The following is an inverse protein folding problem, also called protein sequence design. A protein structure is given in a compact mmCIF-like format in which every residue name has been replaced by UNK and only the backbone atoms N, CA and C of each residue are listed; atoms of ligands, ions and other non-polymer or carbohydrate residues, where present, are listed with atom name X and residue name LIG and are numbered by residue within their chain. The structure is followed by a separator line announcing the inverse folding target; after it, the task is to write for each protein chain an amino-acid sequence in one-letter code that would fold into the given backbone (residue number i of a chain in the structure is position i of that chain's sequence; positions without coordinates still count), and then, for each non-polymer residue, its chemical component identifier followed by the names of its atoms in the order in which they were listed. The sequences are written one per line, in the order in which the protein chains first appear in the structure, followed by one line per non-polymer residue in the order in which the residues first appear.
data_IF_277906447429
#
_entry.id   IF_277906447429
#
_cell.length_a   1.000
_cell.length_b   1.000
_cell.length_c   1.000
_cell.angle_alpha   90.00
_cell.angle_beta   90.00
_cell.angle_gamma   90.00
#
_symmetry.space_group_name_H-M   'P 1'
#
loop_
_entity.id
_entity.type
_entity.pdbx_description
1 polymer ?
#
# COMPACT_ATOMS: atom_id res chain seq x y z
N UNK A 1 -14.46 13.24 -23.44
CA UNK A 1 -15.33 13.66 -23.55
C UNK A 1 -16.20 12.72 -24.58
N UNK A 2 -17.36 12.56 -24.44
CA UNK A 2 -18.55 11.90 -25.36
C UNK A 2 -18.50 12.06 -26.28
N UNK A 3 -18.73 11.09 -27.69
CA UNK A 3 -19.03 11.38 -28.72
C UNK A 3 -20.69 11.10 -28.80
N UNK A 4 -21.22 10.69 -28.13
CA UNK A 4 -22.92 9.98 -28.46
C UNK A 4 -23.31 9.26 -27.40
N UNK A 5 -24.60 8.85 -27.37
CA UNK A 5 -25.09 8.07 -25.99
C UNK A 5 -24.83 6.92 -26.25
N UNK A 6 -24.28 6.20 -27.71
CA UNK A 6 -23.61 4.57 -28.01
C UNK A 6 -22.51 4.97 -27.40
N UNK A 7 -21.55 5.76 -27.31
CA UNK A 7 -20.24 5.95 -26.81
C UNK A 7 -20.25 6.16 -25.26
N UNK A 8 -20.89 6.88 -24.78
CA UNK A 8 -21.26 6.78 -23.40
C UNK A 8 -22.33 5.59 -22.65
N UNK A 9 -23.20 5.11 -23.48
CA UNK A 9 -23.06 3.35 -22.60
C UNK A 9 -22.31 2.53 -22.95
N UNK A 10 -21.21 3.04 -23.81
CA UNK A 10 -19.82 1.79 -24.22
C UNK A 10 -19.33 2.12 -22.84
N UNK A 11 -18.34 3.06 -23.05
CA UNK A 11 -17.53 3.36 -22.15
C UNK A 11 -18.18 3.43 -20.39
N UNK A 12 -19.37 3.38 -20.31
CA UNK A 12 -20.00 3.50 -18.71
C UNK A 12 -19.97 1.83 -18.31
N UNK A 13 -19.84 0.93 -19.48
CA UNK A 13 -20.27 -0.15 -19.24
C UNK A 13 -18.70 -0.93 -18.37
N UNK A 14 -17.71 0.19 -19.66
CA UNK A 14 -16.54 -0.71 -19.53
C UNK A 14 -15.61 0.20 -18.35
N UNK A 15 -16.15 1.01 -17.90
CA UNK A 15 -16.22 1.63 -16.53
C UNK A 15 -16.53 0.77 -15.14
N UNK A 16 -17.95 0.55 -15.59
CA UNK A 16 -18.53 -0.80 -14.21
C UNK A 16 -17.98 -2.20 -14.39
N UNK A 17 -17.52 -2.32 -15.58
CA UNK A 17 -16.68 -4.12 -15.77
C UNK A 17 -15.42 -3.45 -15.06
N UNK A 18 -14.65 -2.77 -15.41
CA UNK A 18 -13.16 -1.93 -14.44
C UNK A 18 -13.47 -2.36 -12.82
N UNK A 19 -14.33 -1.23 -12.48
CA UNK A 19 -14.88 -0.99 -10.90
C UNK A 19 -15.54 -2.43 -10.13
N UNK A 20 -16.17 -3.12 -10.97
CA UNK A 20 -16.40 -4.66 -10.44
C UNK A 20 -15.21 -5.11 -10.32
N UNK A 21 -14.42 -5.69 -11.23
CA UNK A 21 -13.25 -6.29 -11.60
C UNK A 21 -12.53 -5.89 -10.15
N UNK A 22 -12.18 -4.38 -10.09
CA UNK A 22 -10.94 -4.33 -9.05
C UNK A 22 -11.85 -4.19 -7.34
N UNK A 23 -13.23 -3.94 -7.12
CA UNK A 23 -13.62 -4.82 -6.15
C UNK A 23 -13.25 -6.40 -5.64
N UNK A 24 -13.86 -7.10 -6.81
CA UNK A 24 -13.25 -8.54 -6.71
C UNK A 24 -12.38 -9.01 -5.99
N UNK A 25 -10.85 -8.43 -6.89
CA UNK A 25 -9.89 -8.59 -6.80
C UNK A 25 -8.92 -8.19 -5.19
N UNK A 26 -9.86 -6.65 -5.15
CA UNK A 26 -9.79 -6.29 -3.64
C UNK A 26 -10.03 -6.96 -1.93
N UNK A 27 -11.37 -7.25 -2.42
CA UNK A 27 -12.00 -7.80 -1.24
C UNK A 27 -11.34 -9.80 -1.47
N UNK A 28 -10.43 -10.23 -2.76
CA UNK A 28 -9.89 -11.63 -2.46
C UNK A 28 -8.80 -11.34 -2.08
N UNK A 29 -8.16 -10.40 -2.51
CA UNK A 29 -6.45 -9.84 -1.64
C UNK A 29 -6.98 -10.14 0.20
N UNK A 30 -7.85 -9.04 0.57
CA UNK A 30 -8.16 -8.81 1.64
C UNK A 30 -8.31 -10.13 2.40
N UNK A 31 -9.27 -11.02 2.03
CA UNK A 31 -9.52 -12.42 2.50
C UNK A 31 -7.83 -12.95 2.47
N UNK A 32 -7.45 -13.30 1.55
CA UNK A 32 -6.00 -14.06 1.45
C UNK A 32 -5.08 -13.03 2.61
N UNK A 33 -5.17 -11.96 2.52
CA UNK A 33 -4.38 -11.45 3.53
C UNK A 33 -4.48 -11.52 4.89
N UNK A 34 -6.20 -11.33 5.45
CA UNK A 34 -6.44 -11.99 6.79
C UNK A 34 -6.18 -13.21 7.24
N UNK A 35 -7.12 -14.15 6.27
CA UNK A 35 -6.11 -15.18 6.55
C UNK A 35 -5.22 -16.00 6.79
N UNK A 36 -3.73 -15.31 6.82
CA UNK A 36 -2.15 -15.58 6.35
C UNK A 36 -1.87 -15.19 7.76
N UNK A 37 -2.54 -13.45 7.80
CA UNK A 37 -2.41 -13.18 9.24
C UNK A 37 -2.86 -13.93 10.54
N UNK A 38 -4.05 -14.45 10.17
CA UNK A 38 -4.59 -15.25 11.40
C UNK A 38 -3.61 -16.71 11.94
N UNK A 39 -3.32 -17.30 10.46
CA UNK A 39 -2.47 -18.91 10.58
C UNK A 39 -1.24 -18.31 11.31
N UNK A 40 -0.72 -17.57 10.76
CA UNK A 40 1.02 -16.73 11.40
C UNK A 40 1.22 -16.44 12.48
N UNK A 41 2.01 -16.84 13.48
CA UNK A 41 2.41 -16.30 15.12
C UNK A 41 3.73 -15.61 14.73
N UNK A 42 3.62 -14.01 14.31
CA UNK A 42 5.25 -13.39 14.49
C UNK A 42 5.15 -12.70 16.25
N UNK A 43 6.70 -12.52 16.14
CA UNK A 43 6.76 -11.81 17.10
C UNK A 43 7.29 -10.56 16.54
N UNK A 44 6.37 -9.52 16.73
CA UNK A 44 6.43 -8.23 15.92
C UNK A 44 7.43 -7.35 17.06
N UNK A 45 8.07 -6.87 16.67
CA UNK A 45 9.15 -5.56 17.51
C UNK A 45 8.41 -4.25 17.21
N UNK A 46 8.10 -3.51 18.28
CA UNK A 46 8.02 -2.38 18.19
C UNK A 46 7.86 -1.32 17.49
N UNK A 47 9.29 -1.21 17.09
CA UNK A 47 9.68 -0.32 16.30
C UNK A 47 9.16 -0.79 15.05
N UNK A 48 8.74 -1.85 14.42
CA UNK A 48 8.35 -2.46 13.51
C UNK A 48 6.62 -1.39 13.48
N UNK A 49 5.74 -1.32 14.18
CA UNK A 49 4.53 -0.82 14.63
C UNK A 49 5.22 0.74 14.29
N UNK A 50 5.86 1.28 15.17
CA UNK A 50 5.85 2.58 15.45
C UNK A 50 6.69 3.53 13.48
N UNK A 51 7.11 2.15 12.89
CA UNK A 51 7.50 2.57 12.10
C UNK A 51 6.14 2.68 10.82
N UNK A 52 5.42 1.70 10.69
CA UNK A 52 3.93 1.82 10.02
C UNK A 52 2.81 3.47 10.40
N UNK A 53 3.07 3.60 11.81
CA UNK A 53 2.35 3.93 12.45
C UNK A 53 2.70 5.54 11.97
N UNK A 54 4.34 6.22 11.44
CA UNK A 54 4.94 7.47 11.19
C UNK A 54 4.71 7.04 9.53
N UNK A 55 4.80 6.05 8.97
CA UNK A 55 4.17 6.25 7.33
C UNK A 55 3.03 6.51 7.01
N UNK A 56 1.93 6.12 8.01
CA UNK A 56 0.40 6.45 8.05
C UNK A 56 0.04 7.81 8.52
N UNK A 57 1.06 8.41 9.48
CA UNK A 57 0.83 9.89 9.78
C UNK A 57 2.11 10.31 8.54
N UNK A 58 2.70 10.00 8.20
CA UNK A 58 3.25 10.89 6.88
C UNK A 58 2.89 11.20 5.45
N UNK A 59 1.86 9.92 5.12
CA UNK A 59 0.91 9.78 3.96
C UNK A 59 -0.51 10.33 4.54
N UNK A 60 -0.89 10.62 5.83
CA UNK A 60 -1.95 11.90 5.85
C UNK A 60 -1.43 12.92 5.83
N UNK A 61 -0.46 13.26 6.53
CA UNK A 61 -0.07 14.55 6.22
C UNK A 61 -0.07 15.05 4.86
N UNK A 62 0.74 14.31 3.98
CA UNK A 62 0.66 14.57 2.49
C UNK A 62 -0.71 14.63 1.70
N UNK A 63 -1.50 14.11 2.40
CA UNK A 63 -2.99 13.90 1.76
C UNK A 63 -3.62 15.27 2.32
N UNK A 64 -3.09 16.11 3.58
CA UNK A 64 -3.76 17.13 3.79
C UNK A 64 -3.05 18.05 3.56
N UNK A 65 -2.00 18.15 3.08
CA UNK A 65 -1.28 19.35 2.36
C UNK A 65 -1.86 19.39 1.00
N UNK A 66 -2.45 18.51 0.51
CA UNK A 66 -2.89 18.78 -1.27
C UNK A 66 -4.13 19.45 -1.31
N UNK A 67 -4.50 19.23 0.23
CA UNK A 67 -6.13 19.23 0.38
C UNK A 67 -5.62 21.04 0.91
N UNK A 68 -4.62 21.93 1.14
CA UNK A 68 -4.40 23.02 1.79
C UNK A 68 -5.03 23.12 3.11
N UNK A 69 -4.70 21.64 4.10
CA UNK A 69 -5.43 21.35 5.49
C UNK A 69 -3.87 21.16 6.23
N UNK A 70 -4.29 21.43 7.54
CA UNK A 70 -2.87 21.10 8.27
C UNK A 70 -3.34 20.31 9.15
N UNK A 71 -2.62 19.36 9.80
CA UNK A 71 -2.67 18.30 10.63
C UNK A 71 -3.14 18.96 11.85
N UNK A 72 -2.54 19.70 12.63
CA UNK A 72 -3.31 20.01 13.76
C UNK A 72 -4.77 20.86 14.01
N UNK A 73 -5.19 21.29 12.45
CA UNK A 73 -6.61 22.17 12.61
C UNK A 73 -7.64 20.57 11.93
N UNK A 74 -6.70 19.71 11.11
CA UNK A 74 -7.60 18.59 11.14
C UNK A 74 -7.78 17.49 12.70
N UNK A 75 -6.99 17.38 13.75
CA UNK A 75 -6.90 16.79 14.84
C UNK A 75 -8.03 17.56 15.62
N UNK A 76 -7.89 19.42 15.42
CA UNK A 76 -8.82 20.12 15.92
C UNK A 76 -10.62 19.82 15.66
N UNK A 77 -10.50 19.40 14.11
CA UNK A 77 -11.39 19.41 13.85
C UNK A 77 -12.63 18.04 14.20
N UNK A 78 -11.93 16.88 14.45
CA UNK A 78 -12.01 15.45 14.92
C UNK A 78 -12.37 15.56 16.39
N UNK A 79 -11.69 16.42 16.79
CA UNK A 79 -11.64 16.37 18.76
C UNK A 79 -10.66 15.64 18.99
N UNK A 80 -9.70 15.19 18.53
CA UNK A 80 -8.87 14.08 18.92
C UNK A 80 -7.26 14.74 19.08
N UNK A 81 -6.61 14.22 19.93
CA UNK A 81 -4.92 14.36 20.04
C UNK A 81 -4.28 13.13 19.11
N UNK A 82 -2.96 13.41 18.93
CA UNK A 82 -2.12 12.71 17.78
C UNK A 82 -1.96 11.50 18.51
N UNK A 83 -1.93 11.00 19.93
CA UNK A 83 -1.76 9.91 20.52
C UNK A 83 -3.01 9.46 20.41
N UNK A 84 -4.04 9.73 20.60
CA UNK A 84 -5.68 8.90 20.80
C UNK A 84 -5.73 8.67 19.32
N UNK A 85 -5.13 9.12 18.00
CA UNK A 85 -5.79 9.04 16.27
C UNK A 85 -4.35 7.88 16.40
N UNK A 86 -3.10 7.91 16.73
CA UNK A 86 -2.52 6.96 17.05
C UNK A 86 -2.71 5.58 17.44
N UNK A 87 -3.55 5.55 18.65
CA UNK A 87 -3.65 4.26 19.29
C UNK A 87 -4.98 3.90 18.78
N UNK A 88 -5.62 4.57 18.43
CA UNK A 88 -6.86 4.07 16.94
C UNK A 88 -6.27 3.13 15.44
N UNK A 89 -4.84 3.94 15.28
CA UNK A 89 -4.27 3.23 14.04
C UNK A 89 -3.40 2.30 14.40
N UNK A 90 -2.64 1.95 15.80
CA UNK A 90 -1.99 1.26 16.39
C UNK A 90 -2.72 -0.90 15.60
N UNK A 91 -3.72 -1.17 15.72
CA UNK A 91 -4.18 -2.34 15.60
C UNK A 91 -3.84 -2.42 13.79
N UNK A 92 -3.79 -1.22 12.89
CA UNK A 92 -4.00 -1.47 11.66
C UNK A 92 -2.46 -0.96 11.01
N UNK A 93 -1.51 -0.66 11.66
CA UNK A 93 -0.30 -0.31 11.73
C UNK A 93 0.09 -1.97 12.15
N UNK A 94 -0.12 -2.48 13.35
CA UNK A 94 0.64 -3.96 13.96
C UNK A 94 -0.07 -4.88 12.78
N UNK A 95 -1.21 -4.65 11.80
CA UNK A 95 -1.41 -5.83 10.48
C UNK A 95 -0.38 -5.42 9.64
N UNK A 96 -0.49 -4.18 9.31
CA UNK A 96 0.73 -3.85 8.00
C UNK A 96 1.81 -4.53 8.19
N UNK A 97 2.72 -4.24 9.31
CA UNK A 97 3.82 -4.07 10.12
C UNK A 97 4.15 -5.89 10.02
N UNK A 98 2.83 -7.10 10.18
CA UNK A 98 3.15 -8.54 10.27
C UNK A 98 2.82 -8.61 9.26
N UNK A 99 1.96 -8.57 8.38
CA UNK A 99 2.06 -8.79 6.54
C UNK A 99 3.14 -8.43 6.12
N UNK A 100 4.06 -7.22 6.40
CA UNK A 100 5.13 -6.95 6.05
C UNK A 100 6.76 -8.28 6.19
N UNK A 101 6.08 -8.85 7.22
CA UNK A 101 6.98 -9.99 8.08
C UNK A 101 6.99 -10.69 6.88
N UNK A 102 5.23 -11.55 7.03
CA UNK A 102 5.17 -12.51 6.58
C UNK A 102 5.54 -12.53 5.06
N UNK A 103 5.41 -11.92 4.18
CA UNK A 103 5.40 -11.65 2.76
C UNK A 103 7.17 -11.78 2.43
N UNK A 104 7.91 -11.00 3.19
CA UNK A 104 8.89 -11.35 3.14
C UNK A 104 9.84 -12.68 3.30
N UNK A 105 9.63 -13.40 4.53
CA UNK A 105 9.47 -14.87 4.77
C UNK A 105 9.25 -15.64 3.46
N UNK A 106 7.90 -15.32 3.57
CA UNK A 106 7.77 -16.30 1.58
C UNK A 106 8.46 -16.43 0.68
N UNK A 107 8.48 -14.53 -0.05
CA UNK A 107 9.30 -14.41 -0.69
C UNK A 107 10.76 -14.91 -0.96
N UNK A 108 11.55 -15.22 0.39
CA UNK A 108 12.94 -15.74 0.50
C UNK A 108 12.12 -17.46 0.61
N UNK A 109 11.68 -17.62 1.13
CA UNK A 109 11.44 -19.14 0.81
C UNK A 109 11.17 -19.88 -0.44
N UNK A 110 10.17 -18.61 -1.05
CA UNK A 110 10.14 -18.99 -2.40
C UNK A 110 11.24 -18.87 -3.75
N UNK A 111 12.56 -18.14 -3.21
CA UNK A 111 13.22 -17.62 -3.93
C UNK A 111 12.50 -16.37 -5.27
N UNK A 112 11.37 -15.66 -4.43
CA UNK A 112 10.68 -14.53 -5.45
C UNK A 112 11.50 -13.21 -5.53
N UNK A 113 12.74 -12.84 -6.34
CA UNK A 113 13.41 -11.90 -6.34
C UNK A 113 12.46 -10.64 -7.89
N UNK A 114 12.47 -9.25 -7.51
CA UNK A 114 12.15 -8.71 -8.19
C UNK A 114 13.17 -8.68 -9.61
N UNK A 115 12.47 -8.78 -11.03
CA UNK A 115 12.76 -8.58 -12.36
C UNK A 115 14.01 -7.27 -12.59
N UNK A 116 15.11 -7.67 -12.41
CA UNK A 116 16.21 -6.39 -12.34
C UNK A 116 16.12 -5.51 -13.41
N UNK A 117 15.39 -5.24 -14.59
CA UNK A 117 15.16 -4.63 -15.17
C UNK A 117 14.17 -3.77 -15.41
N UNK A 118 12.94 -4.44 -14.65
CA UNK A 118 11.44 -3.54 -14.07
C UNK A 118 12.17 -2.94 -12.95
N UNK A 119 12.92 -3.38 -11.93
CA UNK A 119 13.30 -2.74 -10.83
C UNK A 119 14.17 -1.12 -11.64
N UNK A 120 14.92 -1.41 -12.36
CA UNK A 120 15.34 -0.19 -12.88
C UNK A 120 14.68 0.69 -13.67
N UNK A 121 13.70 -0.03 -14.05
CA UNK A 121 12.61 1.13 -14.88
C UNK A 121 12.16 1.74 -14.06
N UNK A 122 11.35 1.39 -13.01
CA UNK A 122 10.48 2.01 -11.95
C UNK A 122 11.34 2.79 -10.76
N UNK A 123 12.42 2.11 -10.23
CA UNK A 123 13.59 3.29 -9.87
C UNK A 123 13.89 4.25 -10.44
N UNK A 124 14.05 4.53 -11.88
CA UNK A 124 14.19 5.53 -12.61
C UNK A 124 12.99 6.48 -12.79
N UNK A 125 11.50 6.05 -12.80
CA UNK A 125 10.70 6.95 -12.74
C UNK A 125 10.52 7.19 -11.86
N UNK A 126 10.31 6.72 -10.62
CA UNK A 126 10.22 7.68 -9.08
C UNK A 126 11.49 8.19 -9.11
N UNK A 127 12.90 8.13 -9.28
CA UNK A 127 13.53 9.22 -9.36
C UNK A 127 13.55 10.64 -10.17
N UNK A 128 12.93 10.30 -11.51
CA UNK A 128 12.20 11.47 -12.31
C UNK A 128 11.07 12.08 -11.79
N UNK A 129 10.34 11.37 -11.06
CA UNK A 129 9.14 12.50 -10.35
C UNK A 129 9.76 12.85 -8.81
N UNK A 130 10.75 12.01 -8.45
CA UNK A 130 11.36 12.43 -6.73
C UNK A 130 12.86 13.05 -7.07
N UNK A 131 13.48 14.08 -7.68
CA UNK A 131 14.35 14.50 -8.11
C UNK A 131 15.34 14.65 -7.02
N UNK A 132 15.27 14.93 -5.79
CA UNK A 132 16.08 15.05 -4.20
C UNK A 132 16.08 13.39 -3.73
N UNK A 133 15.54 12.48 -4.05
CA UNK A 133 15.34 11.26 -3.46
C UNK A 133 16.69 10.80 -3.31
N UNK A 134 17.26 9.60 -1.97
CA UNK A 134 18.62 9.04 -2.31
C UNK A 134 18.35 7.76 -3.15
N UNK A 135 18.88 7.62 -4.07
CA UNK A 135 18.58 6.43 -5.19
C UNK A 135 18.66 5.50 -4.49
N UNK A 136 19.51 5.09 -3.39
CA UNK A 136 19.69 3.61 -2.85
C UNK A 136 18.17 3.38 -2.33
N UNK A 137 17.72 4.44 -1.88
CA UNK A 137 16.31 4.51 -0.73
C UNK A 137 15.42 3.98 -1.60
N UNK A 138 15.96 4.39 -2.93
CA UNK A 138 14.41 3.86 -4.13
C UNK A 138 14.60 3.03 -4.52
N UNK A 139 15.85 2.55 -4.75
CA UNK A 139 16.09 0.88 -5.04
C UNK A 139 15.33 0.05 -4.51
N UNK A 140 15.71 -0.05 -2.98
CA UNK A 140 15.12 -0.60 -1.78
C UNK A 140 13.41 -0.22 -1.37
N UNK A 141 13.12 0.66 -1.86
CA UNK A 141 11.54 1.01 -1.73
C UNK A 141 10.76 0.05 -2.83
N UNK A 142 11.38 0.44 -3.97
CA UNK A 142 10.64 -0.34 -5.22
C UNK A 142 10.73 -1.46 -5.40
N UNK A 143 12.25 -2.30 -5.08
CA UNK A 143 12.12 -3.65 -4.42
C UNK A 143 11.72 -4.65 -3.54
N UNK A 144 11.32 -3.53 -2.54
CA UNK A 144 10.45 -4.37 -1.78
C UNK A 144 9.09 -4.67 -2.47
N UNK A 145 7.97 -3.69 -2.75
CA UNK A 145 7.11 -3.41 -3.16
C UNK A 145 7.07 -4.65 -4.62
N UNK A 146 7.77 -4.29 -5.55
CA UNK A 146 7.63 -5.32 -6.15
C UNK A 146 7.42 -6.87 -5.93
N UNK A 147 8.66 -7.29 -5.12
CA UNK A 147 8.80 -8.60 -4.49
C UNK A 147 7.24 -8.83 -3.46
N UNK A 148 6.85 -8.04 -3.00
CA UNK A 148 5.83 -7.87 -2.21
C UNK A 148 4.63 -8.00 -3.00
N UNK A 149 4.32 -7.54 -4.30
CA UNK A 149 3.67 -8.16 -4.83
C UNK A 149 3.67 -9.07 -5.91
N UNK A 150 4.54 -9.49 -5.99
CA UNK A 150 5.29 -10.94 -6.78
C UNK A 150 4.35 -12.23 -5.99
N UNK A 151 4.79 -11.92 -4.49
CA UNK A 151 4.46 -12.89 -3.73
C UNK A 151 2.71 -13.14 -3.34
N UNK A 152 2.11 -11.82 -3.75
CA UNK A 152 0.45 -11.26 -3.27
C UNK A 152 0.05 -12.42 -4.90
N UNK A 153 0.42 -11.60 -5.87
CA UNK A 153 0.41 -12.61 -6.91
C UNK A 153 0.18 -14.05 -6.79
N UNK A 154 1.52 -14.73 -6.43
CA UNK A 154 1.45 -16.15 -6.49
C UNK A 154 0.49 -16.65 -5.34
N UNK A 155 -0.03 -15.70 -4.05
CA UNK A 155 -1.23 -16.73 -3.68
C UNK A 155 -2.23 -16.39 -3.66
N UNK A 156 -2.62 -15.26 -4.71
CA UNK A 156 -3.28 -15.06 -5.65
C UNK A 156 -4.20 -16.20 -6.60
N UNK A 157 -2.78 -17.06 -6.70
CA UNK A 157 -3.24 -17.89 -8.31
C UNK A 157 -3.26 -19.35 -7.39
N UNK A 158 -3.11 -19.92 -5.99
CA UNK A 158 -3.30 -21.15 -5.17
C UNK A 158 -4.50 -21.52 -5.36
#
# INVERSE_FOLDING_TARGET
QFTGIDDFKTKLREHLEIEKKQEVETKHRAIITDEIIKQTTVDLPQILIDSELNQMFFQMNEDLERANLKMDDYLKHIKKTKEELEKEWTPAAEKRAQLQLILNEIAKDSDIKPDEKQLEEQVKQLLEQFKDADERRVRIYVASMMTNEAVMKMLEAL
#
